data_IF_177657128202
#
_entry.id   IF_177657128202
#
_cell.length_a   1.000
_cell.length_b   1.000
_cell.length_c   1.000
_cell.angle_alpha   90.00
_cell.angle_beta   90.00
_cell.angle_gamma   90.00
#
_symmetry.space_group_name_H-M   'P 1'
#
loop_
_entity.id
_entity.type
_entity.pdbx_description
1 polymer ?
#
# COMPACT_ATOMS: atom_id res chain seq x y z
N UNK A 1 -23.21 -1.44 10.84
CA UNK A 1 -22.11 -0.36 11.03
C UNK A 1 -21.18 -0.32 9.99
N UNK A 2 -21.47 -0.22 8.85
CA UNK A 2 -21.33 -0.39 7.49
C UNK A 2 -21.13 1.34 6.87
N UNK A 3 -21.70 2.15 7.38
CA UNK A 3 -21.90 3.84 7.06
C UNK A 3 -20.67 4.13 6.74
N UNK A 4 -19.11 3.69 7.54
CA UNK A 4 -18.04 4.23 7.87
C UNK A 4 -16.97 4.42 6.69
N UNK A 5 -17.12 3.15 5.95
CA UNK A 5 -16.30 2.85 5.41
C UNK A 5 -16.30 3.45 3.66
N UNK A 6 -17.49 3.48 3.41
CA UNK A 6 -18.19 3.90 2.01
C UNK A 6 -17.52 5.77 2.08
N UNK A 7 -17.85 6.54 3.48
CA UNK A 7 -17.73 7.70 3.69
C UNK A 7 -16.47 8.29 3.18
N UNK A 8 -15.17 7.66 3.81
CA UNK A 8 -13.98 8.08 3.76
C UNK A 8 -13.65 7.76 2.56
N UNK A 9 -14.37 7.15 1.53
CA UNK A 9 -13.89 7.49 0.13
C UNK A 9 -14.72 8.90 -0.50
N UNK A 10 -15.66 9.25 -0.47
CA UNK A 10 -16.21 10.08 -0.56
C UNK A 10 -15.55 11.42 -0.30
N UNK A 11 -15.13 11.10 1.12
CA UNK A 11 -14.62 12.81 2.08
C UNK A 11 -13.41 13.14 1.64
N UNK A 12 -12.67 12.80 0.65
CA UNK A 12 -10.93 12.89 0.45
C UNK A 12 -9.95 12.37 1.28
N UNK A 13 -10.23 11.72 2.55
CA UNK A 13 -9.75 11.79 3.92
C UNK A 13 -8.37 10.97 3.12
N UNK A 14 -7.27 11.02 3.46
CA UNK A 14 -6.16 10.58 3.08
C UNK A 14 -5.51 9.74 4.24
N UNK A 15 -5.27 8.08 3.66
CA UNK A 15 -5.18 7.60 4.43
C UNK A 15 -3.50 7.76 5.23
N UNK A 16 -2.97 7.75 6.39
CA UNK A 16 -1.08 8.11 6.78
C UNK A 16 -1.43 6.20 7.66
N UNK A 17 -0.28 6.10 7.01
CA UNK A 17 0.14 4.72 7.61
C UNK A 17 0.08 4.71 9.33
N UNK A 18 0.80 5.75 9.83
CA UNK A 18 0.97 5.44 11.15
C UNK A 18 1.10 6.98 11.81
N UNK A 19 0.75 7.63 13.07
CA UNK A 19 0.93 9.14 13.16
C UNK A 19 2.73 8.72 13.81
N UNK A 20 3.38 9.40 13.40
CA UNK A 20 4.30 9.74 13.12
C UNK A 20 5.04 10.46 14.76
N UNK A 21 5.69 9.63 15.50
CA UNK A 21 6.61 10.13 17.04
C UNK A 21 7.42 11.42 15.98
N UNK A 22 8.07 12.40 17.42
CA UNK A 22 9.05 12.99 16.96
C UNK A 22 10.27 12.51 16.72
N UNK A 23 11.13 10.62 17.08
CA UNK A 23 11.35 10.55 16.48
C UNK A 23 11.75 9.39 15.57
N UNK A 24 10.38 9.55 15.13
CA UNK A 24 10.18 9.06 13.72
C UNK A 24 10.22 10.32 12.39
N UNK A 25 10.24 11.41 12.83
CA UNK A 25 10.32 12.72 12.04
C UNK A 25 12.11 12.90 11.43
N UNK A 26 12.92 11.88 12.50
CA UNK A 26 14.33 11.95 12.22
C UNK A 26 14.55 11.69 10.58
N UNK A 27 13.69 10.69 10.69
CA UNK A 27 13.80 9.93 8.91
C UNK A 27 14.07 11.21 7.66
N UNK A 28 13.57 12.38 8.03
CA UNK A 28 13.60 13.51 7.28
C UNK A 28 15.11 13.85 7.05
N UNK A 29 15.90 13.60 7.96
CA UNK A 29 17.34 13.81 7.89
C UNK A 29 18.14 12.85 7.39
N UNK A 30 17.83 11.72 7.17
CA UNK A 30 18.27 10.18 6.78
C UNK A 30 17.80 10.39 5.27
N UNK A 31 16.82 10.57 5.11
CA UNK A 31 16.09 11.00 3.61
C UNK A 31 17.04 12.17 2.78
N UNK A 32 17.14 12.87 3.56
CA UNK A 32 18.40 14.24 2.70
C UNK A 32 19.45 13.82 2.83
N UNK A 33 20.53 12.92 3.42
CA UNK A 33 21.69 12.45 3.51
C UNK A 33 21.83 11.32 2.41
N UNK A 34 20.91 10.14 1.74
CA UNK A 34 20.23 9.76 1.00
C UNK A 34 20.53 9.96 -0.94
N UNK A 35 19.55 11.62 -0.39
CA UNK A 35 19.21 11.96 -1.66
C UNK A 35 20.36 12.93 -2.34
N UNK A 36 21.18 12.91 -1.05
CA UNK A 36 22.58 13.67 -1.67
C UNK A 36 23.82 12.91 -2.36
N UNK A 37 23.56 11.40 -1.50
CA UNK A 37 24.59 10.66 -1.73
C UNK A 37 24.47 9.85 -3.46
N UNK A 38 22.70 9.93 -3.35
CA UNK A 38 22.76 9.28 -5.22
C UNK A 38 22.48 10.10 -5.63
N UNK A 39 22.55 12.14 -5.65
CA UNK A 39 23.17 12.49 -6.45
C UNK A 39 24.92 12.59 -6.86
N UNK A 40 25.13 12.03 -6.00
CA UNK A 40 26.96 11.80 -6.14
C UNK A 40 27.23 10.94 -6.45
N UNK A 41 26.54 9.37 -6.57
CA UNK A 41 27.11 8.06 -6.85
C UNK A 41 26.17 7.58 -6.75
N UNK A 42 25.64 6.81 -8.41
CA UNK A 42 24.70 5.82 -9.05
C UNK A 42 24.49 4.48 -7.73
N UNK A 43 24.38 4.34 -6.94
CA UNK A 43 24.27 3.60 -5.42
C UNK A 43 23.22 2.80 -5.94
N UNK A 44 22.15 3.37 -6.26
CA UNK A 44 20.94 2.69 -6.78
C UNK A 44 21.04 0.87 -7.27
N UNK A 45 22.15 0.83 -8.05
CA UNK A 45 22.19 -0.49 -8.84
C UNK A 45 22.65 -1.62 -8.04
N UNK A 46 23.59 -1.20 -6.88
CA UNK A 46 23.72 -2.17 -5.48
C UNK A 46 23.13 -2.11 -4.70
N UNK A 47 22.09 -1.61 -4.70
CA UNK A 47 20.54 -1.98 -3.50
C UNK A 47 19.86 -3.04 -4.26
N UNK A 48 19.94 -4.26 -3.09
CA UNK A 48 18.83 -5.21 -2.94
C UNK A 48 18.06 -4.58 -2.11
N UNK A 49 16.63 -4.91 -2.54
CA UNK A 49 15.65 -4.87 -1.58
C UNK A 49 14.84 -6.09 -1.27
N UNK A 50 14.61 -6.41 -0.17
CA UNK A 50 13.57 -7.45 -0.22
C UNK A 50 12.02 -7.06 0.96
N UNK A 51 10.86 -7.77 0.40
CA UNK A 51 9.81 -7.55 1.52
C UNK A 51 9.12 -8.90 1.61
N UNK A 52 8.16 -9.11 2.64
CA UNK A 52 7.33 -9.66 2.66
C UNK A 52 5.99 -9.00 3.18
N UNK A 53 5.26 -10.07 1.89
CA UNK A 53 3.72 -9.57 1.62
C UNK A 53 2.57 -10.67 2.29
N UNK A 54 1.62 -10.78 2.86
CA UNK A 54 0.23 -11.50 2.78
C UNK A 54 -0.17 -11.45 1.82
N UNK A 55 -0.58 -12.82 0.96
CA UNK A 55 -1.51 -12.68 -0.05
C UNK A 55 -2.57 -13.86 0.47
N UNK A 56 -3.54 -13.34 0.43
CA UNK A 56 -5.03 -13.85 0.47
C UNK A 56 -5.44 -14.46 -0.60
N UNK A 57 -6.10 -15.97 -0.21
CA UNK A 57 -6.15 -16.20 -1.61
C UNK A 57 -7.73 -16.12 -2.09
N UNK A 58 -8.20 -15.73 -1.45
CA UNK A 58 -9.57 -14.96 -1.72
C UNK A 58 -9.62 -13.40 -1.12
N UNK A 59 -9.21 -12.98 -2.20
CA UNK A 59 -9.00 -11.47 -2.03
C UNK A 59 -10.48 -10.60 -2.77
N UNK A 60 -11.46 -11.10 -2.00
CA UNK A 60 -13.06 -10.43 -2.00
C UNK A 60 -13.61 -9.02 -2.26
N UNK A 61 -12.88 -8.24 -3.19
CA UNK A 61 -12.53 -6.65 -3.70
C UNK A 61 -14.22 -6.43 -3.88
N UNK A 62 -14.98 -5.31 -2.88
CA UNK A 62 -16.16 -4.50 -3.25
C UNK A 62 -16.02 -4.05 -4.72
N UNK A 63 -16.49 -4.17 -6.14
CA UNK A 63 -16.81 -3.70 -6.76
C UNK A 63 -17.67 -2.71 -7.13
N UNK A 64 -17.74 -1.43 -7.43
CA UNK A 64 -18.85 -0.62 -7.92
C UNK A 64 -19.94 -1.19 -8.95
N UNK A 65 -21.59 -1.02 -8.59
CA UNK A 65 -22.80 -1.26 -9.39
C UNK A 65 -23.14 -0.21 -9.70
N UNK A 66 -23.49 0.18 -10.91
CA UNK A 66 -24.37 1.18 -11.25
C UNK A 66 -25.83 0.68 -11.30
N UNK A 67 -26.52 1.17 -11.42
CA UNK A 67 -28.16 0.72 -10.59
C UNK A 67 -29.01 1.87 -11.19
N UNK A 68 -30.22 1.64 -11.13
CA UNK A 68 -30.93 2.93 -11.17
C UNK A 68 -31.96 3.15 -10.13
N UNK A 69 -32.34 4.52 -9.99
CA UNK A 69 -32.73 5.04 -8.51
C UNK A 69 -33.71 3.78 -7.89
N UNK A 70 -33.49 3.25 -6.27
CA UNK A 70 -34.26 2.25 -6.39
C UNK A 70 -34.24 0.98 -5.94
N UNK A 71 -32.84 0.78 -6.98
CA UNK A 71 -32.57 -0.41 -6.92
C UNK A 71 -31.78 -1.26 -5.94
N UNK A 72 -31.77 -2.08 -5.49
CA UNK A 72 -30.86 -2.83 -4.35
C UNK A 72 -29.64 -3.49 -5.30
N UNK A 73 -28.69 -3.70 -4.34
CA UNK A 73 -27.49 -3.74 -4.75
C UNK A 73 -27.37 -4.81 -4.43
N UNK A 74 -26.17 -5.85 -5.51
CA UNK A 74 -26.09 -6.88 -4.96
C UNK A 74 -24.82 -7.11 -3.95
N UNK A 75 -24.64 -7.74 -2.90
CA UNK A 75 -24.30 -7.71 -1.48
C UNK A 75 -23.04 -8.78 -2.45
N UNK A 76 -21.98 -8.12 -1.76
CA UNK A 76 -20.47 -8.76 -1.75
C UNK A 76 -19.92 -9.07 -0.74
N UNK A 77 -19.87 -10.29 -0.52
CA UNK A 77 -19.39 -11.49 0.57
C UNK A 77 -17.97 -10.79 1.65
N UNK A 78 -18.31 -10.35 2.57
CA UNK A 78 -17.22 -9.81 3.64
C UNK A 78 -16.15 -11.08 3.21
N UNK A 79 -14.87 -10.38 3.32
CA UNK A 79 -13.26 -10.97 2.81
C UNK A 79 -12.95 -12.10 4.41
N UNK A 80 -12.68 -13.33 4.20
CA UNK A 80 -12.65 -13.44 5.83
C UNK A 80 -11.04 -13.50 6.20
N UNK A 81 -10.66 -12.73 6.65
CA UNK A 81 -10.19 -12.28 7.93
C UNK A 81 -9.05 -13.46 8.35
N UNK A 82 -9.35 -14.63 8.50
CA UNK A 82 -9.05 -16.00 8.48
C UNK A 82 -8.38 -16.90 7.76
N UNK A 83 -9.11 -16.51 6.21
CA UNK A 83 -9.01 -17.25 5.39
C UNK A 83 -7.44 -17.51 4.63
N UNK A 84 -7.70 -18.80 4.18
CA UNK A 84 -6.35 -19.27 3.26
C UNK A 84 -5.55 -18.00 2.88
N UNK A 85 -3.91 -17.94 3.50
CA UNK A 85 -3.18 -16.80 2.96
C UNK A 85 -1.91 -17.60 3.01
N UNK A 86 -0.76 -16.96 1.79
CA UNK A 86 0.58 -17.65 1.59
C UNK A 86 1.22 -16.34 1.63
N UNK A 87 3.05 -16.28 2.50
CA UNK A 87 3.78 -15.50 2.53
C UNK A 87 4.42 -15.33 1.50
N UNK A 88 4.01 -14.15 0.44
CA UNK A 88 5.27 -14.16 -0.31
C UNK A 88 6.32 -13.33 -0.01
N UNK A 89 7.53 -13.66 -0.38
CA UNK A 89 9.42 -13.31 -0.13
C UNK A 89 9.66 -12.80 -1.42
N UNK A 90 9.82 -11.72 -1.70
CA UNK A 90 10.13 -11.17 -2.92
C UNK A 90 11.78 -10.69 -2.70
N UNK A 91 12.90 -10.54 -3.46
CA UNK A 91 13.86 -10.11 -3.23
C UNK A 91 14.16 -9.03 -4.84
N UNK A 92 14.54 -8.20 -4.69
CA UNK A 92 14.56 -7.36 -5.78
C UNK A 92 15.44 -6.41 -6.16
N UNK A 93 16.83 -6.53 -7.06
CA UNK A 93 17.91 -5.83 -7.53
C UNK A 93 17.14 -4.62 -8.33
N UNK A 94 17.63 -3.57 -7.87
CA UNK A 94 17.03 -1.77 -9.07
C UNK A 94 18.20 -2.46 -9.66
N UNK A 95 18.26 -2.70 -11.24
CA UNK A 95 18.71 -2.07 -12.26
C UNK A 95 18.21 -1.19 -13.45
N UNK A 96 19.28 0.35 -12.74
CA UNK A 96 18.95 1.23 -13.79
C UNK A 96 19.43 1.33 -15.21
N UNK A 97 18.79 1.23 -16.01
CA UNK A 97 19.49 0.63 -17.56
C UNK A 97 19.40 1.66 -18.05
N UNK A 98 20.80 2.67 -18.29
CA UNK A 98 20.78 3.55 -18.93
C UNK A 98 20.28 3.51 -20.99
N UNK A 99 19.44 3.96 -21.23
CA UNK A 99 18.80 4.30 -22.44
C UNK A 99 19.77 5.61 -23.05
#
# INVERSE_FOLDING_TARGET
MNICWDFARRTGAKRVLHQLSDANKATVAIAGILLRRSKNSGFFDSIVTSDRKWICFDNATRKRQWLDAGDTPKPTPKPDIHGKKVMLCLVEQQRFGVL
#
